data_IF_870657937872
#
_entry.id   IF_870657937872
#
_cell.length_a   1.000
_cell.length_b   1.000
_cell.length_c   1.000
_cell.angle_alpha   90.00
_cell.angle_beta   90.00
_cell.angle_gamma   90.00
#
_symmetry.space_group_name_H-M   'P 1'
#
loop_
_entity.id
_entity.type
_entity.pdbx_description
1 polymer ?
#
# COMPACT_ATOMS: atom_id res chain seq x y z
N UNK A 1 -60.03 54.62 -45.84
CA UNK A 1 -60.39 55.61 -45.05
C UNK A 1 -58.76 56.41 -44.99
N UNK A 2 -58.34 57.32 -45.32
CA UNK A 2 -57.30 58.85 -45.48
C UNK A 2 -57.12 59.20 -44.18
N UNK A 3 -55.97 59.88 -44.10
CA UNK A 3 -54.51 59.80 -44.40
C UNK A 3 -53.48 60.77 -43.16
N UNK A 4 -52.46 61.31 -43.61
CA UNK A 4 -51.30 61.70 -44.53
C UNK A 4 -49.85 61.54 -43.79
N UNK A 5 -48.74 60.79 -44.45
CA UNK A 5 -48.13 61.55 -45.66
C UNK A 5 -47.12 63.25 -45.19
N UNK A 6 -46.07 62.76 -44.43
CA UNK A 6 -44.98 63.52 -45.12
C UNK A 6 -44.76 64.49 -43.84
N UNK A 7 -43.45 65.37 -43.90
CA UNK A 7 -42.90 66.16 -44.77
C UNK A 7 -40.93 66.33 -44.25
N UNK A 8 -40.61 66.77 -45.60
CA UNK A 8 -39.07 67.16 -45.89
C UNK A 8 -37.93 66.29 -45.36
N UNK A 9 -36.87 65.81 -46.18
CA UNK A 9 -35.70 66.64 -47.19
C UNK A 9 -34.55 66.91 -46.58
N UNK A 10 -33.49 66.86 -46.77
CA UNK A 10 -32.67 67.08 -47.81
C UNK A 10 -31.46 66.47 -48.34
N UNK A 11 -30.92 66.73 -49.26
CA UNK A 11 -29.72 65.59 -50.29
C UNK A 11 -28.73 66.54 -49.70
N UNK A 12 -27.29 66.06 -49.63
CA UNK A 12 -25.84 66.38 -49.70
C UNK A 12 -24.91 65.58 -49.77
N UNK A 13 -23.94 65.71 -50.81
CA UNK A 13 -23.61 64.97 -51.48
C UNK A 13 -22.18 64.05 -51.70
N UNK A 14 -21.85 63.01 -52.44
CA UNK A 14 -20.78 61.83 -52.67
C UNK A 14 -19.18 62.95 -52.39
N UNK A 15 -18.25 61.75 -52.24
CA UNK A 15 -17.41 61.59 -53.10
C UNK A 15 -16.91 60.20 -52.85
N UNK A 16 -15.67 59.37 -53.95
CA UNK A 16 -15.30 58.26 -53.49
C UNK A 16 -13.85 58.49 -53.49
N UNK A 17 -13.39 57.92 -52.56
CA UNK A 17 -11.96 57.97 -52.24
C UNK A 17 -11.67 56.36 -51.78
N UNK A 18 -11.14 55.07 -52.76
CA UNK A 18 -10.08 54.16 -52.45
C UNK A 18 -8.88 54.56 -51.70
N UNK A 19 -8.09 53.80 -50.48
CA UNK A 19 -7.04 53.11 -50.37
C UNK A 19 -6.49 52.13 -49.37
N UNK A 20 -5.63 51.00 -50.27
CA UNK A 20 -5.14 50.24 -49.11
C UNK A 20 -5.01 50.68 -47.52
N UNK A 21 -5.00 48.91 -47.22
CA UNK A 21 -5.03 48.77 -45.52
C UNK A 21 -3.56 47.63 -45.95
N UNK A 22 -2.78 48.40 -45.42
CA UNK A 22 -1.45 48.15 -44.70
C UNK A 22 -1.14 48.32 -43.08
N UNK A 23 -1.02 46.54 -42.59
CA UNK A 23 -0.54 46.18 -41.37
C UNK A 23 0.57 47.41 -40.21
N UNK A 24 -0.03 47.50 -39.44
CA UNK A 24 1.02 48.39 -38.41
C UNK A 24 1.66 47.32 -38.05
N UNK A 25 3.17 47.39 -37.76
CA UNK A 25 4.09 47.39 -36.93
C UNK A 25 4.30 47.35 -35.33
N UNK A 26 4.30 46.51 -35.07
CA UNK A 26 4.32 46.81 -33.33
C UNK A 26 5.76 47.51 -33.30
N UNK A 27 6.05 48.29 -32.38
CA UNK A 27 7.34 48.43 -31.59
C UNK A 27 7.54 47.73 -30.66
N UNK A 28 8.30 47.17 -30.09
CA UNK A 28 8.82 46.21 -28.88
C UNK A 28 9.86 47.68 -27.62
N UNK A 29 8.98 47.96 -26.99
CA UNK A 29 9.42 48.58 -25.61
C UNK A 29 9.89 47.96 -24.86
N UNK A 30 11.04 48.00 -24.14
CA UNK A 30 11.56 46.99 -23.04
C UNK A 30 11.73 48.58 -21.79
N UNK A 31 10.68 47.72 -20.92
CA UNK A 31 10.69 47.98 -19.50
C UNK A 31 10.89 46.83 -18.53
N UNK A 32 12.52 47.27 -18.02
CA UNK A 32 13.46 46.93 -17.27
C UNK A 32 12.21 47.12 -15.55
N UNK A 33 12.07 46.78 -15.09
CA UNK A 33 11.62 46.80 -13.52
C UNK A 33 11.95 45.83 -12.81
N UNK A 34 12.82 46.14 -11.63
CA UNK A 34 13.69 45.32 -10.83
C UNK A 34 12.66 45.34 -9.78
N UNK A 35 12.22 43.54 -9.49
CA UNK A 35 11.24 43.13 -8.62
C UNK A 35 12.02 42.05 -7.79
N UNK A 36 12.17 42.08 -6.98
CA UNK A 36 12.52 41.05 -5.88
C UNK A 36 11.99 39.76 -6.11
N UNK A 37 12.54 38.95 -6.27
CA UNK A 37 11.29 37.09 -6.32
C UNK A 37 10.92 36.88 -4.84
N UNK A 38 9.72 37.27 -5.18
CA UNK A 38 9.00 36.54 -4.24
C UNK A 38 8.85 35.11 -3.87
N UNK A 39 9.23 34.17 -2.90
CA UNK A 39 9.74 32.54 -2.47
C UNK A 39 8.01 32.18 -2.84
N UNK A 40 7.77 32.06 -4.09
CA UNK A 40 6.36 31.34 -3.96
C UNK A 40 6.64 29.97 -3.68
N UNK A 41 6.47 29.28 -3.06
CA UNK A 41 6.27 27.61 -2.72
C UNK A 41 5.91 27.19 -3.88
N UNK A 42 6.14 26.22 -4.41
CA UNK A 42 5.48 25.63 -5.52
C UNK A 42 4.65 24.74 -5.17
N UNK A 43 3.32 24.53 -5.68
CA UNK A 43 2.29 23.47 -5.42
C UNK A 43 2.64 22.43 -5.54
N UNK A 44 2.30 21.88 -4.67
CA UNK A 44 2.57 20.07 -4.62
C UNK A 44 2.44 19.62 -6.09
N UNK A 45 3.05 18.87 -6.43
CA UNK A 45 3.18 17.90 -7.28
C UNK A 45 2.29 17.32 -7.21
N UNK A 46 1.27 16.56 -8.19
CA UNK A 46 0.25 15.48 -7.99
C UNK A 46 0.81 13.91 -7.88
N UNK A 47 0.18 13.88 -6.95
CA UNK A 47 0.50 11.95 -6.96
C UNK A 47 0.11 11.38 -7.78
N UNK A 48 0.83 11.01 -8.33
CA UNK A 48 1.06 9.74 -9.69
C UNK A 48 -0.35 8.77 -8.79
N UNK A 49 -1.58 8.76 -9.55
CA UNK A 49 -1.99 7.42 -9.41
C UNK A 49 -1.68 6.29 -10.10
N UNK A 50 -1.36 5.34 -9.52
CA UNK A 50 -1.16 4.31 -10.48
C UNK A 50 -1.93 3.54 -11.40
N UNK A 51 -2.25 3.44 -12.22
CA UNK A 51 -3.05 2.75 -12.69
C UNK A 51 -2.84 1.16 -12.82
N UNK A 52 -3.72 0.10 -12.13
CA UNK A 52 -3.78 -1.04 -11.53
C UNK A 52 -3.88 -1.53 -10.31
N UNK A 53 -4.00 -1.18 -9.29
CA UNK A 53 -4.04 -2.15 -7.74
C UNK A 53 -5.24 -1.40 -7.93
N UNK A 54 -6.36 -2.23 -7.61
CA UNK A 54 -7.04 -2.51 -7.11
C UNK A 54 -7.70 -2.90 -5.78
N UNK A 55 -6.84 -4.28 -5.38
CA UNK A 55 -6.55 -4.70 -3.96
C UNK A 55 -5.31 -5.38 -3.67
N UNK A 56 -5.26 -4.80 -2.30
CA UNK A 56 -4.02 -4.90 -1.73
C UNK A 56 -4.08 -5.97 -0.80
N UNK A 57 -3.21 -7.00 -0.78
CA UNK A 57 -3.44 -8.29 0.26
C UNK A 57 -2.27 -8.12 0.75
N UNK A 58 -0.71 -7.62 0.55
CA UNK A 58 -0.29 -7.40 1.51
C UNK A 58 1.30 -5.84 1.27
N UNK A 59 1.75 -5.58 2.38
CA UNK A 59 2.59 -4.89 1.92
C UNK A 59 4.34 -5.39 2.63
N UNK A 60 5.03 -5.14 2.46
CA UNK A 60 6.62 -5.48 3.09
C UNK A 60 7.48 -4.68 2.65
N UNK A 61 8.82 -4.53 3.53
CA UNK A 61 9.51 -3.69 3.32
C UNK A 61 11.13 -4.99 3.29
N UNK A 62 11.66 -4.81 2.20
CA UNK A 62 13.24 -5.70 1.96
C UNK A 62 14.01 -5.29 2.72
N UNK A 63 14.61 -6.03 4.11
CA UNK A 63 15.59 -5.57 4.41
C UNK A 63 17.19 -5.51 3.71
N UNK A 64 17.29 -5.79 2.63
CA UNK A 64 18.44 -5.87 1.38
C UNK A 64 18.68 -4.41 0.78
N UNK A 65 17.47 -3.63 1.18
CA UNK A 65 18.02 -2.07 0.62
C UNK A 65 16.88 -1.30 0.89
N UNK A 66 15.86 -1.50 1.88
CA UNK A 66 14.32 -0.59 1.78
C UNK A 66 13.49 -0.89 1.02
N UNK A 67 13.55 -0.98 -0.04
CA UNK A 67 12.23 -1.00 -1.06
C UNK A 67 11.13 -1.95 -0.70
N UNK A 68 10.35 -0.77 -0.86
CA UNK A 68 8.67 -1.12 -0.26
C UNK A 68 8.34 -2.23 -1.86
N UNK A 69 7.39 -3.00 -1.04
CA UNK A 69 6.53 -4.06 -2.34
C UNK A 69 5.05 -4.06 -2.03
N UNK A 70 4.13 -4.04 -2.52
CA UNK A 70 3.08 -4.03 -2.78
C UNK A 70 2.20 -5.57 -3.51
N UNK A 71 1.96 -6.34 -2.71
CA UNK A 71 1.49 -7.63 -3.36
C UNK A 71 -0.39 -7.20 -3.38
N UNK A 72 -0.83 -7.67 -5.13
CA UNK A 72 -2.06 -7.15 -5.11
C UNK A 72 -2.81 -8.50 -5.94
N UNK A 73 -4.05 -8.18 -6.67
CA UNK A 73 -4.59 -9.70 -7.67
C UNK A 73 -3.69 -9.23 -8.58
N UNK A 74 -3.43 -8.29 -9.01
CA UNK A 74 -2.64 -7.95 -10.52
C UNK A 74 -0.86 -8.53 -10.57
N UNK A 75 -0.52 -8.75 -9.50
CA UNK A 75 1.22 -9.39 -9.28
C UNK A 75 1.62 -8.63 -8.16
N UNK A 76 2.84 -8.49 -7.71
CA UNK A 76 3.87 -7.57 -6.95
C UNK A 76 4.40 -6.49 -7.51
N UNK A 77 3.97 -5.77 -6.85
CA UNK A 77 4.47 -4.29 -7.03
C UNK A 77 5.67 -3.47 -6.37
N UNK A 78 6.94 -2.76 -6.93
CA UNK A 78 8.05 -2.52 -6.16
C UNK A 78 7.42 -0.56 -6.36
N UNK A 79 7.12 -0.08 -5.09
CA UNK A 79 7.00 1.32 -5.30
C UNK A 79 8.64 2.09 -4.77
N UNK A 80 8.86 2.77 -6.06
CA UNK A 80 10.14 3.13 -5.60
C UNK A 80 10.22 5.11 -5.29
N UNK A 81 10.96 5.39 -4.30
CA UNK A 81 11.06 6.41 -4.10
C UNK A 81 10.42 7.94 -5.11
N UNK A 82 9.69 8.64 -4.23
CA UNK A 82 8.39 8.99 -5.21
C UNK A 82 7.60 8.97 -5.65
N UNK A 83 7.07 7.64 -5.04
CA UNK A 83 5.57 7.00 -5.54
C UNK A 83 5.15 6.67 -6.60
N UNK A 84 6.50 6.21 -7.78
CA UNK A 84 5.97 5.74 -8.40
C UNK A 84 5.87 3.73 -8.54
N UNK A 85 5.07 3.21 -8.74
CA UNK A 85 4.76 1.64 -8.31
C UNK A 85 5.29 0.93 -10.23
N UNK A 86 5.79 -0.47 -10.37
CA UNK A 86 6.79 -1.12 -10.78
C UNK A 86 6.00 -2.14 -11.14
N UNK A 87 5.05 -2.59 -11.40
CA UNK A 87 4.80 -4.28 -11.80
C UNK A 87 6.06 -5.36 -11.90
N UNK A 88 6.84 -6.03 -10.84
CA UNK A 88 8.10 -6.83 -10.77
C UNK A 88 7.83 -8.43 -10.78
N UNK A 89 6.33 -8.95 -10.57
CA UNK A 89 6.48 -10.37 -10.90
C UNK A 89 5.19 -10.73 -12.16
N UNK A 90 5.44 -11.77 -12.28
CA UNK A 90 4.32 -12.34 -13.34
C UNK A 90 2.92 -11.90 -13.11
N UNK A 91 1.59 -11.58 -13.89
CA UNK A 91 0.85 -11.42 -13.45
C UNK A 91 -0.25 -12.45 -12.87
N UNK A 92 -0.30 -12.23 -11.47
CA UNK A 92 -0.77 -13.55 -10.85
C UNK A 92 -1.09 -12.94 -9.45
N UNK A 93 -2.35 -13.37 -8.80
CA UNK A 93 -2.84 -13.18 -7.60
C UNK A 93 -2.30 -13.48 -6.55
N UNK A 94 -1.93 -12.56 -5.38
CA UNK A 94 -0.71 -12.80 -4.61
C UNK A 94 -2.01 -12.31 -3.45
N UNK A 95 -2.52 -13.43 -2.64
CA UNK A 95 -3.51 -13.40 -2.05
C UNK A 95 -2.69 -13.61 -0.66
N UNK A 96 -1.55 -14.03 -0.52
CA UNK A 96 -0.65 -13.77 0.94
C UNK A 96 0.63 -13.86 0.50
N UNK A 97 1.56 -12.96 1.06
CA UNK A 97 2.52 -12.02 0.65
C UNK A 97 3.59 -11.86 2.13
N UNK A 98 4.42 -12.32 2.57
CA UNK A 98 5.81 -11.88 2.99
C UNK A 98 7.13 -12.12 3.34
N UNK A 99 7.81 -11.06 3.36
CA UNK A 99 9.21 -10.96 3.12
C UNK A 99 9.77 -11.78 4.39
N UNK A 100 10.78 -12.73 3.81
CA UNK A 100 11.28 -13.91 4.80
C UNK A 100 13.14 -13.19 4.60
N UNK A 101 13.45 -12.39 3.95
CA UNK A 101 14.70 -12.03 4.48
C UNK A 101 15.14 -10.90 3.31
N UNK A 102 16.52 -10.70 3.35
CA UNK A 102 17.21 -9.98 2.01
C UNK A 102 16.42 -10.24 0.56
N UNK A 103 16.06 -9.73 -0.39
CA UNK A 103 15.71 -10.36 -1.62
C UNK A 103 15.08 -11.44 -1.40
N UNK A 104 14.54 -12.31 -0.65
CA UNK A 104 13.30 -13.31 -0.58
C UNK A 104 12.26 -13.32 0.10
N UNK A 105 11.10 -13.85 -0.76
CA UNK A 105 9.82 -13.86 -0.66
C UNK A 105 8.81 -15.12 -0.79
N UNK A 106 8.22 -15.46 0.88
CA UNK A 106 6.80 -16.26 0.34
C UNK A 106 5.99 -15.75 -0.24
N UNK A 107 4.99 -15.99 -0.86
CA UNK A 107 3.82 -16.43 -1.15
C UNK A 107 2.42 -17.23 -1.54
N UNK A 108 1.41 -16.66 -1.77
CA UNK A 108 0.47 -18.22 -1.98
C UNK A 108 -0.43 -17.10 -2.82
N UNK A 109 -1.21 -17.72 -3.53
CA UNK A 109 -2.65 -17.34 -4.21
C UNK A 109 -2.94 -17.85 -5.38
N UNK A 110 -3.19 -17.44 -6.88
CA UNK A 110 -3.69 -17.94 -8.06
C UNK A 110 -2.63 -17.66 -9.30
N UNK A 111 -2.47 -18.87 -9.88
CA UNK A 111 -1.73 -18.00 -11.28
C UNK A 111 -2.40 -17.06 -11.67
N UNK A 112 -2.01 -16.20 -12.43
CA UNK A 112 -2.66 -15.47 -13.62
C UNK A 112 -3.08 -16.47 -14.76
N UNK A 113 -3.43 -16.09 -16.00
CA UNK A 113 -3.78 -17.05 -17.47
C UNK A 113 -2.32 -17.36 -17.99
N UNK A 114 -1.39 -16.68 -17.95
CA UNK A 114 -0.17 -17.18 -18.79
C UNK A 114 1.33 -17.51 -17.41
N UNK A 115 0.55 -18.07 -16.07
CA UNK A 115 1.51 -18.50 -15.09
C UNK A 115 1.04 -20.11 -15.31
N UNK A 116 2.30 -21.00 -15.55
CA UNK A 116 2.48 -21.87 -15.98
C UNK A 116 2.58 -22.91 -14.25
N UNK A 117 1.41 -22.39 -12.99
CA UNK A 117 1.41 -22.92 -12.13
C UNK A 117 0.03 -23.63 -11.43
N UNK A 118 0.13 -24.62 -10.44
CA UNK A 118 -0.97 -25.12 -9.75
C UNK A 118 -2.00 -24.04 -9.12
N UNK A 119 -3.38 -24.84 -9.38
CA UNK A 119 -4.54 -23.60 -8.88
C UNK A 119 -5.25 -24.31 -7.39
N UNK A 120 -5.11 -23.83 -6.60
CA UNK A 120 -4.41 -22.55 -6.01
C UNK A 120 -2.51 -23.40 -6.12
N UNK A 121 -1.83 -22.13 -6.21
CA UNK A 121 -0.72 -22.00 -6.04
C UNK A 121 0.48 -22.91 -5.32
N UNK A 122 -0.33 -22.92 -4.02
CA UNK A 122 0.33 -23.22 -2.37
C UNK A 122 1.27 -22.53 -2.10
N UNK A 123 2.02 -22.69 -1.07
CA UNK A 123 3.39 -22.14 -1.13
C UNK A 123 4.33 -21.98 -2.30
N UNK A 124 4.20 -20.98 -2.51
CA UNK A 124 5.72 -20.41 -3.51
C UNK A 124 6.80 -19.35 -3.12
N UNK A 125 7.84 -19.00 -3.69
CA UNK A 125 9.15 -18.91 -3.20
C UNK A 125 9.70 -17.84 -4.58
N UNK A 126 9.79 -16.71 -3.99
CA UNK A 126 10.60 -15.83 -4.65
C UNK A 126 12.74 -15.40 -3.83
N UNK A 127 13.96 -15.90 -4.91
CA UNK A 127 15.09 -15.64 -4.01
C UNK A 127 15.61 -14.40 -4.92
N UNK A 128 14.86 -13.57 -5.46
CA UNK A 128 15.50 -12.58 -6.94
C UNK A 128 14.31 -11.69 -6.81
N UNK A 129 13.84 -10.88 -5.52
CA UNK A 129 12.93 -9.66 -5.47
C UNK A 129 11.92 -9.69 -5.87
N UNK A 130 11.42 -11.11 -5.86
CA UNK A 130 9.54 -11.49 -6.85
C UNK A 130 9.82 -11.22 -8.49
N UNK A 131 10.86 -11.43 -9.07
CA UNK A 131 10.92 -11.11 -10.20
C UNK A 131 10.35 -12.86 -11.27
N UNK A 132 10.85 -14.15 -10.15
CA UNK A 132 10.71 -15.23 -10.68
C UNK A 132 10.14 -16.00 -9.18
N UNK A 133 9.36 -16.95 -9.43
CA UNK A 133 8.60 -17.81 -8.56
C UNK A 133 8.81 -19.13 -8.68
N UNK A 134 9.16 -19.78 -7.74
CA UNK A 134 9.03 -21.13 -7.76
C UNK A 134 7.69 -21.68 -6.94
N UNK A 135 7.56 -22.84 -7.11
CA UNK A 135 7.02 -24.15 -5.47
C UNK A 135 7.42 -24.71 -5.15
N UNK A 136 7.21 -24.49 -3.74
CA UNK A 136 7.48 -25.20 -2.40
C UNK A 136 6.75 -26.24 -1.97
N UNK A 137 5.53 -26.13 -1.73
CA UNK A 137 4.71 -27.01 -0.93
C UNK A 137 2.89 -26.83 -1.16
N UNK A 138 2.47 -27.86 -1.08
CA UNK A 138 0.83 -27.20 -0.75
C UNK A 138 0.50 -26.92 -1.87
N UNK A 139 0.80 -27.19 -3.34
CA UNK A 139 0.27 -27.29 -4.82
C UNK A 139 -0.94 -27.40 -4.54
N UNK A 140 -2.35 -26.94 -5.39
CA UNK A 140 -3.05 -27.68 -5.67
C UNK A 140 -3.94 -27.60 -4.42
N UNK A 141 -3.60 -27.14 -3.25
CA UNK A 141 -4.65 -27.52 -1.97
C UNK A 141 -4.51 -26.00 -0.89
N UNK A 142 -3.79 -25.18 -0.91
CA UNK A 142 -4.18 -24.16 -0.25
C UNK A 142 -3.94 -23.08 -0.58
N UNK A 143 -4.36 -22.23 -0.14
CA UNK A 143 -4.34 -20.57 -0.53
C UNK A 143 -4.68 -19.96 0.50
N UNK A 144 -3.24 -19.59 1.20
CA UNK A 144 -3.03 -19.17 2.68
C UNK A 144 -3.44 -17.17 2.01
N UNK A 145 -3.99 -17.13 2.73
CA UNK A 145 -5.04 -15.66 2.75
C UNK A 145 -4.07 -14.80 3.88
N UNK A 146 -3.13 -15.31 5.35
CA UNK A 146 -3.18 -15.52 6.27
C UNK A 146 -1.98 -15.98 6.71
N UNK A 147 -0.67 -15.13 6.12
CA UNK A 147 0.81 -16.14 5.90
C UNK A 147 1.95 -15.28 6.50
N UNK A 148 2.87 -15.60 7.53
CA UNK A 148 3.54 -15.16 8.14
C UNK A 148 4.88 -16.06 8.20
N UNK A 149 6.12 -15.68 8.05
CA UNK A 149 7.34 -15.98 8.57
C UNK A 149 8.21 -15.91 9.24
N UNK A 150 9.28 -16.27 10.07
CA UNK A 150 10.19 -16.08 11.34
C UNK A 150 11.37 -17.50 11.64
N UNK A 151 12.09 -16.85 12.34
CA UNK A 151 12.85 -18.24 12.44
C UNK A 151 12.37 -19.45 12.63
N UNK A 152 11.08 -19.08 13.66
CA UNK A 152 10.92 -20.97 13.48
C UNK A 152 9.97 -21.75 12.24
N UNK A 153 10.46 -20.86 11.15
CA UNK A 153 9.22 -21.50 9.78
C UNK A 153 7.95 -20.42 9.54
N UNK A 154 7.28 -20.99 8.73
CA UNK A 154 6.09 -20.63 7.94
C UNK A 154 4.62 -21.17 8.90
N UNK A 155 4.00 -19.88 9.07
CA UNK A 155 2.82 -20.16 9.51
C UNK A 155 1.54 -19.67 8.64
N UNK A 156 0.80 -20.64 8.22
CA UNK A 156 -0.37 -20.61 7.25
C UNK A 156 -1.88 -20.79 7.19
N UNK A 157 -2.53 -19.51 7.44
CA UNK A 157 -4.08 -20.19 7.39
C UNK A 157 -4.93 -20.52 6.08
N UNK A 158 -5.61 -21.35 5.50
CA UNK A 158 -6.36 -21.96 4.53
C UNK A 158 -7.55 -22.60 4.73
N UNK A 159 -7.78 -22.02 5.71
CA UNK A 159 -9.30 -23.16 6.98
C UNK A 159 -8.73 -23.60 7.44
N UNK A 160 -7.59 -23.89 7.63
CA UNK A 160 -6.93 -24.85 8.72
C UNK A 160 -5.74 -23.72 9.38
N UNK A 161 -5.31 -23.71 10.27
CA UNK A 161 -3.87 -22.99 10.74
C UNK A 161 -2.83 -24.33 10.69
N UNK A 162 -2.09 -23.99 9.85
CA UNK A 162 -0.85 -24.78 9.62
C UNK A 162 0.61 -24.62 9.56
N UNK A 163 1.17 -25.35 10.09
CA UNK A 163 2.72 -24.52 10.74
C UNK A 163 3.78 -25.47 9.90
N UNK A 164 5.00 -24.79 9.58
CA UNK A 164 5.87 -25.49 9.27
C UNK A 164 7.44 -24.93 9.10
N UNK A 165 8.53 -26.17 10.14
CA UNK A 165 9.43 -25.48 9.79
C UNK A 165 10.87 -25.44 8.82
N UNK A 166 10.52 -26.05 7.72
CA UNK A 166 10.94 -26.02 6.18
C UNK A 166 10.16 -25.96 5.62
N UNK A 167 8.73 -25.31 5.85
CA UNK A 167 8.17 -24.89 4.09
C UNK A 167 7.77 -25.68 3.64
N UNK A 168 7.84 -27.18 3.76
CA UNK A 168 7.67 -28.43 2.99
C UNK A 168 6.96 -29.58 3.92
N UNK A 169 7.07 -29.69 5.34
CA UNK A 169 6.33 -30.75 5.81
C UNK A 169 5.46 -29.62 6.96
N UNK A 170 4.24 -29.82 7.37
CA UNK A 170 3.43 -29.56 7.37
C UNK A 170 2.47 -30.22 8.46
N UNK A 171 2.34 -29.47 10.05
CA UNK A 171 1.52 -29.64 11.12
C UNK A 171 0.12 -28.62 11.26
N UNK A 172 -0.57 -29.15 11.01
CA UNK A 172 -2.02 -28.69 11.13
C UNK A 172 -2.10 -28.17 13.33
N UNK A 173 -2.53 -26.99 13.62
CA UNK A 173 -2.29 -26.46 14.54
C UNK A 173 -3.55 -25.51 14.55
N UNK A 174 -4.50 -25.89 16.20
CA UNK A 174 -6.03 -25.32 16.57
C UNK A 174 -5.61 -23.69 16.62
N UNK A 175 -6.66 -22.97 15.97
CA UNK A 175 -7.03 -21.41 16.36
C UNK A 175 -8.17 -21.35 16.89
N UNK A 176 -8.87 -20.80 17.65
CA UNK A 176 -9.85 -20.18 18.21
C UNK A 176 -11.15 -19.35 17.35
N UNK A 177 -9.98 -19.24 16.61
CA UNK A 177 -11.12 -18.18 15.91
C UNK A 177 -10.28 -17.92 14.46
N UNK A 178 -10.79 -17.55 12.95
CA UNK A 178 -10.43 -17.30 11.74
C UNK A 178 -9.49 -16.16 11.79
N UNK A 179 -8.42 -16.27 11.27
CA UNK A 179 -7.44 -15.57 11.32
C UNK A 179 -7.62 -14.41 10.13
N UNK A 180 -7.64 -12.94 9.70
CA UNK A 180 -7.61 -11.95 8.69
C UNK A 180 -6.48 -11.87 8.36
N UNK A 181 -5.09 -11.47 9.70
CA UNK A 181 -3.82 -11.38 9.14
C UNK A 181 -3.15 -12.58 10.54
N UNK A 182 -2.26 -12.97 10.31
CA UNK A 182 -1.03 -13.57 11.15
C UNK A 182 0.54 -12.99 10.94
N UNK A 183 0.98 -12.35 12.12
CA UNK A 183 2.10 -11.97 12.50
C UNK A 183 3.09 -12.78 13.67
N UNK A 184 4.41 -12.91 13.17
CA UNK A 184 5.09 -13.99 14.11
C UNK A 184 6.27 -12.74 14.71
N UNK A 185 6.74 -13.04 15.72
CA UNK A 185 8.16 -12.67 16.19
C UNK A 185 8.85 -13.41 15.71
N UNK A 186 10.27 -12.79 15.44
CA UNK A 186 11.44 -12.48 15.30
C UNK A 186 11.49 -14.06 15.07
N UNK A 187 11.61 -14.48 16.44
CA UNK A 187 12.18 -16.07 16.80
C UNK A 187 10.91 -17.11 16.49
N UNK A 188 9.48 -16.50 16.02
CA UNK A 188 8.34 -17.44 15.84
C UNK A 188 8.08 -17.71 17.08
N UNK A 189 8.61 -17.70 18.36
CA UNK A 189 7.43 -18.27 19.29
C UNK A 189 6.64 -17.49 19.88
N UNK A 190 6.16 -15.65 19.79
CA UNK A 190 5.36 -15.12 19.85
C UNK A 190 4.51 -15.01 18.42
N UNK A 191 3.36 -15.39 18.51
CA UNK A 191 1.88 -15.08 16.89
C UNK A 191 1.23 -14.34 17.66
N UNK A 192 0.60 -13.14 16.53
CA UNK A 192 -0.31 -12.27 16.66
C UNK A 192 -1.38 -12.72 15.58
N UNK A 193 -2.40 -12.93 15.79
CA UNK A 193 -3.67 -13.15 14.80
C UNK A 193 -4.62 -12.03 15.24
N UNK A 194 -5.21 -11.48 14.24
CA UNK A 194 -6.50 -10.71 13.87
C UNK A 194 -7.62 -11.38 13.68
N UNK A 195 -8.98 -11.11 14.76
CA UNK A 195 -9.84 -12.32 14.67
C UNK A 195 -11.31 -10.79 14.76
N UNK A 196 -12.41 -11.22 14.20
CA UNK A 196 -13.11 -10.68 14.65
C UNK A 196 -13.72 -10.75 15.93
N UNK A 197 -13.07 -11.56 16.98
CA UNK A 197 -13.30 -11.67 18.61
C UNK A 197 -12.45 -10.55 19.17
N UNK A 198 -11.62 -10.03 18.11
CA UNK A 198 -10.43 -9.53 19.11
C UNK A 198 -8.75 -9.99 18.78
N UNK A 199 -8.16 -9.40 19.16
CA UNK A 199 -6.70 -9.99 18.73
C UNK A 199 -6.39 -11.27 19.63
N UNK A 200 -6.01 -12.25 18.70
CA UNK A 200 -5.50 -13.61 19.77
C UNK A 200 -3.63 -13.54 19.59
N UNK A 201 -3.39 -14.02 21.02
CA UNK A 201 -1.67 -14.35 21.08
C UNK A 201 -1.54 -15.68 21.44
N UNK A 202 -0.44 -16.10 20.80
CA UNK A 202 -0.14 -17.24 21.04
C UNK A 202 1.72 -16.79 21.70
N UNK A 203 2.20 -17.85 22.59
CA UNK A 203 3.36 -17.46 23.11
C UNK A 203 4.29 -19.13 23.13
N UNK A 204 3.93 -19.70 21.74
CA UNK A 204 4.14 -21.11 21.83
C UNK A 204 4.34 -21.42 20.04
N UNK A 205 4.26 -20.68 19.52
CA UNK A 205 4.46 -20.47 18.44
C UNK A 205 3.28 -21.01 17.42
N UNK A 206 2.08 -20.36 17.83
CA UNK A 206 0.77 -21.02 17.08
C UNK A 206 0.33 -21.85 17.63
N UNK A 207 0.61 -22.77 18.56
CA UNK A 207 0.00 -24.11 18.98
C UNK A 207 -1.11 -24.01 20.20
N UNK A 208 -1.10 -22.73 20.83
CA UNK A 208 -2.38 -22.41 21.94
C UNK A 208 -1.87 -20.90 21.85
N UNK A 209 -3.29 -20.54 22.15
CA UNK A 209 -4.09 -19.18 22.00
C UNK A 209 -5.18 -18.41 23.33
N UNK A 210 -4.00 -16.84 23.41
CA UNK A 210 -5.36 -16.52 24.58
C UNK A 210 -5.94 -15.20 23.90
N UNK A 211 -7.18 -14.24 24.25
CA UNK A 211 -7.04 -13.17 24.00
C UNK A 211 -6.43 -12.37 24.13
N UNK A 212 -6.47 -10.85 23.83
CA UNK A 212 -5.74 -10.08 24.54
C UNK A 212 -6.33 -8.89 24.83
N UNK A 213 -7.14 -9.13 25.92
CA UNK A 213 -8.01 -8.75 26.59
C UNK A 213 -8.23 -6.39 26.49
N UNK A 214 -6.76 -6.25 26.89
CA UNK A 214 -7.26 -4.55 26.26
C UNK A 214 -6.79 -4.33 25.24
N UNK A 215 -6.42 -5.32 23.99
CA UNK A 215 -5.78 -4.65 23.02
C UNK A 215 -7.26 -4.02 22.14
N UNK A 216 -6.71 -3.29 21.02
CA UNK A 216 -7.40 -2.51 20.08
C UNK A 216 -8.25 -3.63 19.17
N UNK A 217 -9.21 -3.43 18.72
CA UNK A 217 -10.28 -4.51 17.30
C UNK A 217 -9.21 -3.88 16.39
N UNK A 218 -8.07 -4.66 16.00
CA UNK A 218 -7.04 -4.69 14.35
C UNK A 218 -7.77 -5.14 13.97
N UNK A 219 -7.55 -4.82 11.91
CA UNK A 219 -8.22 -5.73 11.55
C UNK A 219 -6.75 -5.96 10.99
N UNK A 220 -5.62 -5.50 10.48
CA UNK A 220 -4.51 -6.14 9.89
C UNK A 220 -3.49 -5.30 11.52
N UNK A 221 -2.59 -6.22 11.20
CA UNK A 221 -1.56 -6.15 12.27
C UNK A 221 0.45 -6.91 11.49
N UNK A 222 0.89 -6.01 11.76
CA UNK A 222 3.01 -6.79 11.42
C UNK A 222 3.51 -6.57 13.17
N UNK A 223 4.55 -7.36 12.96
CA UNK A 223 5.27 -7.38 13.52
C UNK A 223 7.24 -6.82 12.92
N UNK A 224 8.09 -6.19 13.76
CA UNK A 224 8.90 -5.43 13.14
C UNK A 224 9.99 -7.08 13.13
N UNK A 225 10.88 -7.16 11.91
CA UNK A 225 11.42 -8.37 11.69
C UNK A 225 12.91 -8.70 12.73
N UNK A 226 13.24 -7.32 13.60
CA UNK A 226 14.36 -7.59 14.30
C UNK A 226 14.28 -6.90 15.74
N UNK A 227 12.96 -6.76 16.11
CA UNK A 227 12.43 -6.09 16.97
C UNK A 227 10.94 -6.63 18.11
N UNK A 228 10.47 -5.99 19.56
CA UNK A 228 9.65 -6.24 19.91
C UNK A 228 8.11 -5.37 19.11
N UNK A 229 8.49 -4.71 18.50
CA UNK A 229 7.51 -3.15 17.96
C UNK A 229 6.60 -4.31 17.16
N UNK A 230 5.46 -3.91 17.41
CA UNK A 230 4.23 -4.35 16.50
C UNK A 230 3.07 -3.03 16.16
N UNK A 231 2.88 -3.00 15.22
CA UNK A 231 1.62 -2.27 14.19
C UNK A 231 0.72 -2.68 14.05
N UNK A 232 -0.43 -1.96 14.28
CA UNK A 232 -1.82 -2.49 13.80
C UNK A 232 -2.98 -1.70 13.59
N UNK A 233 -3.64 -1.62 12.60
CA UNK A 233 -4.29 -0.39 12.12
C UNK A 233 -6.31 -1.04 12.01
N UNK A 234 -7.25 -0.48 13.02
CA UNK A 234 -8.69 -1.04 13.19
C UNK A 234 -9.38 -0.55 12.11
N UNK A 235 -10.49 -1.32 11.86
CA UNK A 235 -11.47 -0.68 10.58
C UNK A 235 -11.33 0.55 10.44
N UNK A 236 -11.52 1.45 11.82
CA UNK A 236 -11.52 2.90 10.87
C UNK A 236 -10.29 3.02 10.89
N UNK A 237 -9.60 2.85 10.38
CA UNK A 237 -8.23 3.11 10.31
C UNK A 237 -7.26 4.37 11.45
N UNK A 238 -7.47 3.94 12.65
CA UNK A 238 -6.80 4.46 13.55
C UNK A 238 -5.57 3.45 13.73
N UNK A 239 -4.40 3.70 13.68
CA UNK A 239 -3.08 3.34 13.95
C UNK A 239 -2.94 3.03 15.26
N UNK A 240 -2.10 1.60 15.70
CA UNK A 240 -1.81 1.42 17.18
C UNK A 240 -0.40 1.24 16.98
N UNK A 241 0.33 1.35 18.04
CA UNK A 241 1.76 0.85 18.14
C UNK A 241 1.98 0.10 19.57
N UNK A 242 2.85 -0.87 19.57
CA UNK A 242 3.00 -1.56 20.67
C UNK A 242 4.74 -1.85 20.59
N UNK A 243 5.82 -1.20 22.01
CA UNK A 243 6.96 -1.65 21.94
C UNK A 243 7.18 -2.82 22.91
N UNK A 244 6.13 -3.68 23.68
CA UNK A 244 6.31 -5.38 24.11
C UNK A 244 6.08 -6.30 23.60
N UNK A 245 5.90 -6.29 22.31
CA UNK A 245 5.35 -7.85 21.45
C UNK A 245 3.72 -7.86 21.65
N UNK A 246 3.17 -6.71 21.52
CA UNK A 246 1.61 -6.89 21.38
C UNK A 246 1.19 -7.27 22.86
N UNK A 247 1.65 -6.79 23.84
CA UNK A 247 1.25 -6.67 25.09
C UNK A 247 0.44 -5.53 26.01
N UNK A 248 1.06 -4.30 25.49
CA UNK A 248 0.73 -2.85 25.39
C UNK A 248 0.02 -1.97 24.24
N UNK A 249 -0.89 -0.93 23.93
CA UNK A 249 -1.07 -0.50 22.98
C UNK A 249 -0.92 0.57 23.17
N UNK A 250 -0.53 1.43 22.13
CA UNK A 250 -0.37 3.53 22.44
C UNK A 250 -1.34 3.49 21.11
N UNK A 251 -2.51 4.65 20.59
CA UNK A 251 -2.59 5.26 20.12
C UNK A 251 -2.23 5.66 19.14
N UNK A 252 -2.12 6.10 17.80
CA UNK A 252 -1.52 6.74 17.32
C UNK A 252 -2.59 7.86 16.35
N UNK A 253 -1.76 7.94 14.76
CA UNK A 253 -3.07 8.91 14.21
C UNK A 253 -4.26 8.09 13.53
N UNK A 254 -5.18 8.54 13.15
CA UNK A 254 -6.02 8.25 12.51
C UNK A 254 -5.76 8.62 10.80
N UNK A 255 -6.10 7.55 10.01
CA UNK A 255 -5.60 7.27 8.43
C UNK A 255 -6.77 8.60 7.90
N UNK A 256 -8.25 8.03 8.38
CA UNK A 256 -9.20 8.51 7.80
C UNK A 256 -9.93 7.47 6.67
N UNK A 257 -8.90 6.56 6.46
CA UNK A 257 -9.69 5.38 5.62
C UNK A 257 -9.77 3.96 5.97
N UNK A 258 -10.10 2.64 5.63
CA UNK A 258 -9.60 1.44 6.01
C UNK A 258 -8.55 0.99 5.69
N UNK A 259 -7.99 -0.05 6.73
CA UNK A 259 -6.73 -0.80 5.91
C UNK A 259 -7.06 -1.87 5.03
N UNK A 260 -6.31 -1.74 3.97
CA UNK A 260 -5.83 -3.08 3.62
C UNK A 260 -4.88 -4.22 3.83
N UNK A 261 -3.56 -3.79 4.31
CA UNK A 261 -2.52 -4.05 5.01
C UNK A 261 -1.35 -3.07 5.63
N UNK A 262 -0.88 -3.29 6.05
CA UNK A 262 0.25 -2.94 7.40
C UNK A 262 1.64 -3.59 6.94
N UNK A 263 2.84 -2.88 7.01
CA UNK A 263 4.21 -3.57 7.54
C UNK A 263 4.74 -2.56 8.44
N UNK A 264 5.45 -3.49 8.72
CA UNK A 264 6.55 -3.05 9.98
C UNK A 264 7.92 -2.79 9.88
N UNK A 265 8.51 -1.91 9.34
CA UNK A 265 10.46 -1.79 9.41
C UNK A 265 10.86 -0.89 10.52
N UNK A 266 12.28 -1.10 11.10
CA UNK A 266 12.78 -0.49 12.06
C UNK A 266 13.66 0.20 11.33
N UNK A 267 14.03 1.91 10.65
CA UNK A 267 14.82 2.80 10.54
C UNK A 267 15.68 2.59 11.28
N UNK A 268 17.20 3.18 10.64
CA UNK A 268 18.52 2.86 10.93
C UNK A 268 18.80 3.56 12.70
N UNK A 269 17.85 4.52 13.26
CA UNK A 269 18.27 5.04 14.26
C UNK A 269 17.00 4.41 15.60
N UNK A 270 16.30 3.33 14.56
CA UNK A 270 15.43 2.45 15.95
C UNK A 270 14.19 3.13 16.05
N UNK A 271 13.94 3.95 14.90
CA UNK A 271 12.62 4.44 15.21
C UNK A 271 11.36 3.68 14.71
N UNK A 272 10.45 2.97 15.01
CA UNK A 272 8.97 2.28 13.66
C UNK A 272 8.97 2.82 12.83
N UNK A 273 9.20 1.75 11.48
CA UNK A 273 8.38 2.70 10.06
C UNK A 273 7.38 1.60 9.69
N UNK A 274 6.25 2.80 9.85
CA UNK A 274 4.77 2.10 9.42
C UNK A 274 4.65 2.38 8.62
N UNK A 275 4.23 1.18 7.47
CA UNK A 275 3.60 1.58 6.10
C UNK A 275 2.17 0.93 6.12
N UNK A 276 1.18 1.60 5.66
CA UNK A 276 0.18 0.71 5.52
C UNK A 276 -0.85 1.37 4.22
N UNK A 277 -1.41 0.38 3.13
CA UNK A 277 -2.18 0.66 2.59
C UNK A 277 -3.34 0.41 2.94
N UNK A 278 -3.90 1.15 2.30
CA UNK A 278 -5.53 1.55 2.43
C UNK A 278 -6.46 1.90 1.35
N UNK A 279 -7.46 2.11 1.26
CA UNK A 279 -8.87 2.17 0.38
C UNK A 279 -7.72 2.65 -0.52
N UNK A 280 -7.51 3.47 -0.43
CA UNK A 280 -6.90 5.40 -0.97
C UNK A 280 -5.54 5.42 -1.70
N UNK A 281 -4.86 5.13 -0.68
CA UNK A 281 -3.09 5.39 -0.53
C UNK A 281 -2.31 4.65 0.09
N UNK A 282 -1.48 4.55 -0.13
CA UNK A 282 -0.24 3.53 0.35
C UNK A 282 0.40 4.84 1.21
N UNK A 283 0.09 4.76 2.37
CA UNK A 283 1.02 5.96 3.86
C UNK A 283 1.84 5.27 4.64
N UNK A 284 2.97 5.93 4.96
CA UNK A 284 4.28 5.71 5.99
C UNK A 284 4.27 6.58 6.83
N UNK A 285 4.78 6.33 7.99
CA UNK A 285 4.73 7.48 9.16
C UNK A 285 6.72 6.45 9.49
N UNK A 286 7.23 7.68 9.71
CA UNK A 286 8.75 7.49 10.40
C UNK A 286 8.95 7.39 11.60
N UNK A 287 7.94 8.29 12.25
CA UNK A 287 8.06 8.50 13.78
C UNK A 287 6.97 7.70 14.78
N UNK A 288 7.14 6.33 14.28
CA UNK A 288 6.30 5.42 15.30
C UNK A 288 4.71 5.47 14.89
N UNK A 289 4.00 5.95 14.23
CA UNK A 289 2.96 5.80 13.71
C UNK A 289 2.01 7.22 14.23
N UNK A 290 2.85 7.83 14.35
CA UNK A 290 2.39 9.47 14.57
C UNK A 290 1.74 10.80 14.02
N UNK A 291 2.37 10.49 12.64
CA UNK A 291 2.32 11.17 11.39
C UNK A 291 2.46 10.05 10.04
N UNK A 292 1.87 10.79 8.98
CA UNK A 292 1.62 9.86 7.77
C UNK A 292 2.00 11.14 6.55
N UNK A 293 2.40 10.30 5.85
CA UNK A 293 3.04 10.87 4.28
C UNK A 293 2.34 9.97 3.35
N UNK A 294 1.78 10.61 2.50
CA UNK A 294 0.93 9.74 1.15
C UNK A 294 2.57 9.53 0.05
N UNK A 295 2.40 8.28 0.29
CA UNK A 295 4.07 7.44 -0.90
C UNK A 295 3.23 7.38 -2.18
N UNK A 296 1.88 7.03 -2.17
CA UNK A 296 1.21 6.63 -3.76
C UNK A 296 -0.11 6.48 -3.58
N UNK A 297 -0.95 6.84 -4.11
CA UNK A 297 -2.26 7.66 -4.82
C UNK A 297 -2.91 6.50 -5.27
N UNK A 298 -3.49 6.08 -5.54
CA UNK A 298 -4.44 4.60 -6.52
C UNK A 298 -6.20 5.19 -7.13
#
# INVERSE_FOLDING_TARGET
MTPPAQPHAVLGPRRRGASAVLLPVAVLLAACTSGTPESGAAPPSPATSAPGISHVHGVGIDPADDTLFVATHEGLFEVADGGAAALVSPVMDLMGFTVSGPGHFLASGHPGLRVDLPQPMGLIESTDGGRTWSPVSRQGRSDFHALTTSAAGVLGYDGTLVRSSDGTTWEEVAIPAEPHTLTASPTGERVLATTAQGLLRSTDGGRTWALVDDAPLLQVVDWAETAAEVAGVDPSGVVWTSTDGGDTWNQGAALGSAPQAVTLGVTGDGVPRVVVATAEALVESVDGGQTFDVVLEW
#
